data_IF_249885335497
#
_entry.id   IF_249885335497
#
_cell.length_a   1.000
_cell.length_b   1.000
_cell.length_c   1.000
_cell.angle_alpha   90.00
_cell.angle_beta   90.00
_cell.angle_gamma   90.00
#
_symmetry.space_group_name_H-M   'P 1'
#
loop_
_entity.id
_entity.type
_entity.pdbx_description
1 polymer ?
#
# COMPACT_ATOMS: atom_id res chain seq x y z
N UNK A 1 -72.48 -11.24 -5.77
CA UNK A 1 -71.59 -13.18 -4.89
C UNK A 1 -70.52 -12.52 -4.92
N UNK A 2 -69.85 -12.08 -4.46
CA UNK A 2 -68.67 -11.41 -4.49
C UNK A 2 -67.21 -12.95 -4.32
N UNK A 3 -66.33 -12.35 -5.12
CA UNK A 3 -65.22 -13.40 -4.68
C UNK A 3 -64.22 -12.69 -4.81
N UNK A 4 -63.39 -12.23 -4.10
CA UNK A 4 -62.00 -11.19 -3.60
C UNK A 4 -60.92 -12.53 -4.06
N UNK A 5 -60.50 -12.21 -4.84
CA UNK A 5 -58.94 -12.26 -5.55
C UNK A 5 -57.94 -11.03 -4.62
N UNK A 6 -57.79 -11.72 -3.39
CA UNK A 6 -56.33 -11.51 -2.73
C UNK A 6 -55.01 -12.00 -2.84
N UNK A 7 -54.29 -11.75 -3.66
CA UNK A 7 -52.90 -12.38 -4.16
C UNK A 7 -51.91 -10.93 -4.54
N UNK A 8 -50.69 -10.18 -4.00
CA UNK A 8 -50.40 -10.45 -3.00
C UNK A 8 -48.99 -9.58 -2.65
N UNK A 9 -48.65 -8.85 -1.70
CA UNK A 9 -48.07 -8.10 -0.87
C UNK A 9 -46.68 -8.28 -1.79
N UNK A 10 -46.50 -7.43 -2.54
CA UNK A 10 -44.62 -7.59 -3.20
C UNK A 10 -43.54 -7.72 -1.83
N UNK A 11 -43.04 -8.27 -1.70
CA UNK A 11 -42.15 -8.86 -1.04
C UNK A 11 -40.98 -8.16 -1.21
N UNK A 12 -41.09 -6.82 -0.39
CA UNK A 12 -40.05 -5.99 -0.54
C UNK A 12 -39.22 -6.26 1.09
N UNK A 13 -38.15 -7.16 0.27
CA UNK A 13 -36.88 -7.74 0.68
C UNK A 13 -35.63 -6.55 0.56
N UNK A 14 -36.12 -6.07 2.43
CA UNK A 14 -35.18 -4.68 2.57
C UNK A 14 -33.99 -5.41 2.54
N UNK A 15 -33.37 -5.11 1.46
CA UNK A 15 -31.93 -5.54 1.53
C UNK A 15 -30.96 -4.49 2.57
N UNK A 16 -30.81 -4.82 3.80
CA UNK A 16 -29.89 -4.45 4.65
C UNK A 16 -28.52 -4.20 4.18
N UNK A 17 -28.13 -3.42 3.28
CA UNK A 17 -26.98 -3.10 2.93
C UNK A 17 -26.42 -2.20 4.06
N UNK A 18 -25.62 -3.44 4.95
CA UNK A 18 -24.35 -2.83 5.92
C UNK A 18 -23.65 -1.72 5.64
N UNK A 19 -23.22 -0.73 5.91
CA UNK A 19 -22.94 0.40 5.67
C UNK A 19 -21.02 0.24 5.31
N UNK A 20 -20.48 -1.02 6.08
CA UNK A 20 -19.71 -1.86 5.33
C UNK A 20 -19.78 -2.31 4.23
N UNK A 21 -20.66 -2.66 3.19
CA UNK A 21 -21.17 -3.22 2.21
C UNK A 21 -21.65 -2.08 1.16
N UNK A 22 -21.56 -0.43 1.24
CA UNK A 22 -22.41 0.37 0.34
C UNK A 22 -20.84 0.64 -0.56
N UNK A 23 -20.87 1.21 -1.37
CA UNK A 23 -19.85 1.54 -2.24
C UNK A 23 -18.87 3.15 -1.81
N UNK A 24 -19.65 3.43 -0.50
CA UNK A 24 -18.97 4.70 0.10
C UNK A 24 -18.05 4.35 1.28
N UNK A 25 -19.05 3.03 2.29
CA UNK A 25 -18.09 2.69 3.23
C UNK A 25 -17.14 1.45 2.88
N UNK A 26 -16.87 1.12 1.56
CA UNK A 26 -16.05 0.40 0.77
C UNK A 26 -14.43 1.44 0.60
N UNK A 27 -14.99 2.78 0.46
CA UNK A 27 -13.86 3.81 -0.11
C UNK A 27 -13.66 4.14 1.17
N UNK A 28 -14.24 4.32 2.50
CA UNK A 28 -13.56 4.47 3.50
C UNK A 28 -12.64 3.87 4.46
N UNK A 29 -13.34 2.11 4.27
CA UNK A 29 -12.31 1.02 4.97
C UNK A 29 -11.20 1.44 3.83
N UNK A 30 -10.62 1.25 2.89
CA UNK A 30 -9.73 1.37 1.81
C UNK A 30 -8.79 2.55 2.10
N UNK A 31 -9.34 4.03 2.09
CA UNK A 31 -8.95 4.94 2.35
C UNK A 31 -7.81 5.10 3.95
N UNK A 32 -9.19 4.36 5.20
CA UNK A 32 -8.49 4.34 6.39
C UNK A 32 -7.15 3.26 6.66
N UNK A 33 -7.88 2.43 6.09
CA UNK A 33 -6.53 1.27 6.05
C UNK A 33 -5.60 1.59 5.08
N UNK A 34 -5.37 1.85 4.01
CA UNK A 34 -4.23 2.80 3.55
C UNK A 34 -3.39 3.95 4.46
N UNK A 35 -4.11 5.18 4.81
CA UNK A 35 -3.47 5.63 5.73
C UNK A 35 -2.62 5.03 6.88
N UNK A 36 -3.29 3.83 7.58
CA UNK A 36 -2.37 2.87 8.65
C UNK A 36 -1.30 2.95 8.27
N UNK A 37 -1.61 1.95 7.13
CA UNK A 37 -0.38 1.37 6.48
C UNK A 37 0.87 2.61 5.88
N UNK A 38 0.57 3.48 5.54
CA UNK A 38 1.43 5.02 5.59
C UNK A 38 1.83 5.19 7.62
N UNK A 39 1.29 4.80 7.85
CA UNK A 39 1.78 5.63 9.11
C UNK A 39 3.15 4.38 9.38
N UNK A 40 2.50 2.73 9.57
CA UNK A 40 3.44 1.91 9.39
C UNK A 40 4.76 2.38 8.75
N UNK A 41 4.91 2.37 7.35
CA UNK A 41 5.82 3.04 6.52
C UNK A 41 6.71 4.01 7.24
N UNK A 42 6.21 5.02 7.98
CA UNK A 42 6.93 5.73 8.57
C UNK A 42 7.87 4.94 9.91
N UNK A 43 7.30 4.56 10.55
CA UNK A 43 7.80 4.21 11.86
C UNK A 43 9.13 2.92 11.33
N UNK A 44 8.65 2.26 10.20
CA UNK A 44 9.34 1.27 9.57
C UNK A 44 10.62 1.77 8.76
N UNK A 45 10.46 3.02 7.90
CA UNK A 45 11.51 3.71 7.63
C UNK A 45 12.44 4.35 9.13
N UNK A 46 11.70 4.80 9.68
CA UNK A 46 12.50 5.59 11.03
C UNK A 46 13.38 4.09 12.00
N UNK A 47 12.76 2.38 11.71
CA UNK A 47 13.62 1.93 12.41
C UNK A 47 14.89 1.32 11.34
N UNK A 48 14.45 1.28 10.08
CA UNK A 48 15.48 1.14 9.35
C UNK A 48 16.89 1.55 9.38
N UNK A 49 16.66 3.46 9.26
CA UNK A 49 17.38 4.32 9.17
C UNK A 49 18.51 4.10 10.47
N UNK A 50 18.48 3.14 11.55
CA UNK A 50 19.20 3.12 12.48
C UNK A 50 20.20 2.30 12.30
N UNK A 51 19.99 1.55 10.99
CA UNK A 51 21.22 0.38 10.31
C UNK A 51 22.50 1.43 10.11
N UNK A 52 22.77 2.90 9.90
CA UNK A 52 23.72 3.56 9.97
C UNK A 52 23.85 4.06 11.38
N UNK A 53 23.88 3.70 12.29
CA UNK A 53 24.48 3.59 13.53
C UNK A 53 25.11 2.23 14.50
N UNK A 54 25.27 1.49 13.19
CA UNK A 54 25.78 -0.02 13.32
C UNK A 54 25.28 -0.83 14.17
N UNK A 55 25.75 -1.87 13.90
CA UNK A 55 25.57 -3.43 14.60
C UNK A 55 24.97 -3.53 15.69
N UNK A 56 25.55 -3.07 16.76
CA UNK A 56 25.20 -2.75 17.92
C UNK A 56 23.69 -1.79 18.21
N UNK A 57 23.58 -0.84 17.82
CA UNK A 57 22.37 -0.32 18.11
C UNK A 57 21.19 -0.42 17.62
N UNK A 58 21.42 -1.41 16.07
CA UNK A 58 20.50 -1.69 15.11
C UNK A 58 19.91 -2.79 16.13
N UNK A 59 20.77 -3.97 16.38
CA UNK A 59 20.30 -5.49 16.46
C UNK A 59 19.98 -5.06 18.35
N UNK A 60 20.28 -3.73 18.73
CA UNK A 60 19.51 -4.02 20.35
C UNK A 60 18.89 -3.16 20.70
N UNK A 61 17.73 -2.71 19.53
CA UNK A 61 16.61 -1.61 18.92
C UNK A 61 15.95 -2.99 18.88
N UNK A 62 16.34 -4.10 17.58
CA UNK A 62 15.34 -5.53 17.22
C UNK A 62 14.75 -5.83 17.92
N UNK A 63 16.33 -6.25 19.34
CA UNK A 63 15.58 -7.04 20.29
C UNK A 63 14.56 -6.66 21.82
N UNK A 64 15.01 -5.49 21.22
CA UNK A 64 13.75 -4.85 22.12
C UNK A 64 12.31 -4.70 21.89
N UNK A 65 12.47 -4.59 20.30
CA UNK A 65 11.02 -4.81 19.60
C UNK A 65 10.73 -6.64 19.84
N UNK A 66 11.23 -7.36 19.64
CA UNK A 66 11.05 -8.68 19.55
C UNK A 66 10.32 -9.39 20.61
N UNK A 67 11.22 -8.71 21.80
CA UNK A 67 10.87 -8.93 23.42
C UNK A 67 9.59 -8.23 23.78
N UNK A 68 9.23 -7.23 23.08
CA UNK A 68 8.17 -6.68 23.94
C UNK A 68 6.42 -7.44 23.05
N UNK A 69 6.08 -7.83 24.15
CA UNK A 69 4.41 -8.55 24.16
C UNK A 69 3.64 -7.98 22.98
N UNK A 70 3.64 -6.91 22.91
CA UNK A 70 2.64 -5.67 21.92
C UNK A 70 3.00 -5.65 20.36
N UNK A 71 4.50 -6.26 20.33
CA UNK A 71 4.55 -6.41 19.06
C UNK A 71 4.00 -7.32 18.05
N UNK A 72 3.68 -8.85 18.91
CA UNK A 72 2.81 -9.79 18.24
C UNK A 72 1.36 -9.34 17.61
N UNK A 73 0.53 -8.58 18.99
CA UNK A 73 -0.46 -8.36 18.08
C UNK A 73 -0.89 -7.08 16.84
N UNK A 74 0.38 -6.05 17.17
CA UNK A 74 0.44 -5.29 16.19
C UNK A 74 1.07 -5.95 14.74
N UNK A 75 1.76 -6.98 14.13
CA UNK A 75 2.31 -7.63 13.74
C UNK A 75 1.08 -8.37 12.94
N UNK A 76 -0.01 -9.11 13.88
CA UNK A 76 -1.05 -9.69 13.20
C UNK A 76 -1.93 -8.38 13.09
N UNK A 77 -2.33 -7.56 13.76
CA UNK A 77 -3.31 -6.73 13.67
C UNK A 77 -2.97 -5.91 12.02
N UNK A 78 -1.43 -5.11 11.51
CA UNK A 78 -0.64 -5.00 10.43
C UNK A 78 -1.41 -5.93 9.46
N UNK A 79 -1.15 -7.09 9.43
CA UNK A 79 -1.31 -7.91 8.74
C UNK A 79 -3.23 -7.88 8.11
N UNK A 80 -3.89 -7.87 9.41
CA UNK A 80 -4.85 -7.81 8.96
C UNK A 80 -5.63 -6.53 8.14
N UNK A 81 -5.23 -6.02 8.50
CA UNK A 81 -4.97 -4.12 7.91
C UNK A 81 -5.15 -4.33 6.19
N UNK A 82 -3.68 -4.98 6.04
CA UNK A 82 -2.95 -4.49 4.39
C UNK A 82 -3.95 -6.04 3.58
N UNK A 83 -4.19 -7.23 4.60
CA UNK A 83 -5.38 -8.30 3.77
C UNK A 83 -6.73 -7.61 3.51
N UNK A 84 -7.11 -6.59 4.36
CA UNK A 84 -8.57 -5.94 4.57
C UNK A 84 -8.48 -4.88 3.18
N UNK A 85 -7.25 -4.06 3.33
CA UNK A 85 -7.06 -3.13 2.65
C UNK A 85 -6.54 -3.52 1.36
N UNK A 86 -6.54 -4.69 0.51
CA UNK A 86 -6.27 -5.29 -0.72
C UNK A 86 -7.26 -5.81 -1.32
N UNK A 87 -7.91 -6.93 0.23
CA UNK A 87 -9.32 -7.51 -0.42
C UNK A 87 -10.51 -6.57 -0.79
N UNK A 88 -10.50 -5.36 -0.12
CA UNK A 88 -11.44 -4.32 -0.19
C UNK A 88 -11.37 -3.48 -1.53
N UNK A 89 -10.15 -2.78 -1.89
CA UNK A 89 -9.74 -1.92 -3.30
C UNK A 89 -9.76 -3.08 -4.33
N UNK A 90 -9.62 -4.16 -4.07
CA UNK A 90 -9.92 -5.17 -5.33
C UNK A 90 -10.97 -5.35 -5.37
N UNK A 91 -12.12 -5.90 -4.79
CA UNK A 91 -13.56 -5.51 -4.45
C UNK A 91 -13.77 -4.11 -5.19
N UNK A 92 -13.36 -3.30 -4.75
CA UNK A 92 -14.40 -2.23 -4.82
C UNK A 92 -13.99 -1.74 -6.85
N UNK A 93 -12.42 -2.29 -7.30
CA UNK A 93 -12.07 -1.62 -8.75
C UNK A 93 -12.91 -2.75 -9.59
N UNK A 94 -12.40 -4.50 -9.00
CA UNK A 94 -14.35 -4.98 -9.79
C UNK A 94 -15.53 -4.84 -10.01
N UNK A 95 -15.96 -3.92 -9.21
CA UNK A 95 -17.78 -3.54 -9.03
C UNK A 95 -17.21 -2.57 -9.87
N UNK A 96 -16.32 -1.35 -9.96
CA UNK A 96 -16.32 -0.53 -10.59
C UNK A 96 -16.11 -0.66 -12.01
N UNK A 97 -15.57 -1.84 -12.55
CA UNK A 97 -15.07 -2.44 -13.81
C UNK A 97 -16.75 -3.20 -14.11
N UNK A 98 -16.83 -3.94 -13.18
CA UNK A 98 -18.55 -4.69 -14.02
C UNK A 98 -19.61 -3.47 -13.92
N UNK A 99 -19.31 -2.10 -13.75
CA UNK A 99 -20.64 -0.96 -13.62
C UNK A 99 -20.20 -0.37 -15.28
N UNK A 100 -19.15 -0.67 -16.21
CA UNK A 100 -19.16 0.08 -17.38
C UNK A 100 -19.57 -0.96 -18.26
N UNK A 101 -20.75 -1.33 -18.88
CA UNK A 101 -21.20 -2.14 -20.02
C UNK A 101 -20.85 -1.13 -21.28
N UNK A 102 -19.77 -1.94 -22.49
CA UNK A 102 -19.42 -1.05 -23.26
C UNK A 102 -18.12 -0.28 -23.72
N UNK A 103 -17.28 -0.95 -23.98
CA UNK A 103 -15.83 -0.31 -24.54
C UNK A 103 -15.84 0.14 -26.46
N UNK A 104 -16.79 0.33 -27.33
CA UNK A 104 -16.75 -0.02 -28.61
C UNK A 104 -16.98 0.94 -29.23
N UNK A 105 -18.08 2.01 -29.27
CA UNK A 105 -18.74 2.97 -30.10
C UNK A 105 -17.71 4.70 -30.17
N UNK A 106 -16.76 4.89 -29.77
CA UNK A 106 -16.44 6.14 -29.62
C UNK A 106 -14.86 6.21 -30.19
N UNK A 107 -14.10 5.04 -30.68
CA UNK A 107 -13.03 5.02 -30.96
C UNK A 107 -13.24 5.58 -32.86
N UNK A 108 -14.05 5.47 -33.54
CA UNK A 108 -13.88 5.52 -34.77
C UNK A 108 -14.22 6.64 -35.28
N UNK A 109 -14.98 7.79 -34.68
CA UNK A 109 -14.28 9.04 -35.20
C UNK A 109 -13.26 10.37 -34.88
N UNK A 110 -12.41 9.66 -34.66
CA UNK A 110 -11.10 10.12 -34.29
C UNK A 110 -10.42 10.89 -35.65
N UNK A 111 -10.23 10.00 -36.62
CA UNK A 111 -9.73 10.37 -38.08
C UNK A 111 -9.99 11.45 -39.08
N UNK A 112 -10.96 12.16 -38.54
CA UNK A 112 -11.28 13.23 -39.27
C UNK A 112 -11.72 14.46 -38.74
N UNK A 113 -10.44 15.63 -38.00
CA UNK A 113 -10.61 16.46 -36.75
C UNK A 113 -11.77 17.39 -36.84
N UNK A 114 -11.48 18.32 -35.92
CA UNK A 114 -13.37 19.23 -35.11
C UNK A 114 -13.89 18.84 -33.92
N UNK A 115 -13.29 18.76 -32.72
CA UNK A 115 -13.87 18.66 -31.63
C UNK A 115 -13.19 18.32 -30.46
N UNK A 116 -12.70 19.84 -29.84
CA UNK A 116 -12.13 19.82 -28.70
C UNK A 116 -13.52 19.72 -27.70
N UNK A 117 -14.16 18.78 -27.90
CA UNK A 117 -15.44 18.95 -26.47
C UNK A 117 -15.27 17.76 -25.25
N UNK A 118 -15.82 17.29 -24.35
CA UNK A 118 -15.74 17.00 -23.15
C UNK A 118 -16.22 15.26 -23.63
N UNK A 119 -14.95 14.70 -23.09
CA UNK A 119 -15.55 13.38 -22.33
C UNK A 119 -14.30 11.98 -23.74
N UNK A 120 -13.89 11.59 -22.44
CA UNK A 120 -13.67 10.33 -23.25
C UNK A 120 -13.33 9.42 -21.12
N UNK A 121 -14.04 8.64 -21.15
CA UNK A 121 -13.98 7.73 -19.62
C UNK A 121 -12.53 6.87 -20.41
N UNK A 122 -11.73 7.75 -20.62
CA UNK A 122 -10.02 6.63 -20.70
C UNK A 122 -10.47 5.71 -19.39
N UNK A 123 -10.27 4.46 -19.71
CA UNK A 123 -9.59 3.07 -18.51
C UNK A 123 -8.36 4.36 -17.89
N UNK A 124 -9.20 4.59 -16.34
CA UNK A 124 -8.43 5.34 -16.33
C UNK A 124 -6.77 4.87 -16.26
N UNK A 125 -5.81 5.52 -16.69
CA UNK A 125 -4.68 4.62 -16.31
C UNK A 125 -4.08 5.04 -15.14
N UNK A 126 -4.50 6.00 -14.54
CA UNK A 126 -4.65 5.73 -12.72
C UNK A 126 -5.20 4.67 -12.36
N UNK A 127 -6.39 4.29 -12.55
CA UNK A 127 -6.70 3.33 -11.66
C UNK A 127 -6.05 1.74 -12.24
N UNK A 128 -5.90 1.91 -13.35
CA UNK A 128 -5.30 0.30 -13.85
C UNK A 128 -3.68 0.51 -13.04
N UNK A 129 -3.30 1.20 -12.98
CA UNK A 129 -1.56 1.28 -12.42
C UNK A 129 -1.83 0.93 -10.76
N UNK A 130 -3.18 1.90 -10.49
CA UNK A 130 -3.31 1.91 -9.07
C UNK A 130 -3.48 0.61 -8.60
N UNK A 131 -4.01 -0.45 -9.42
CA UNK A 131 -4.09 -2.04 -9.01
C UNK A 131 -2.93 -2.55 -9.23
N UNK A 132 -1.96 -2.45 -10.92
CA UNK A 132 -0.76 -2.94 -11.11
C UNK A 132 -0.26 -2.74 -10.06
N UNK A 133 0.21 -1.64 -9.43
CA UNK A 133 1.31 -1.21 -8.50
C UNK A 133 0.69 -1.91 -7.06
N UNK A 134 0.04 -1.96 -6.70
CA UNK A 134 -0.94 -2.76 -5.17
C UNK A 134 -0.51 -4.30 -5.42
N UNK A 135 -0.90 -5.04 -6.55
CA UNK A 135 -0.39 -6.25 -6.48
C UNK A 135 1.00 -6.65 -6.68
N UNK A 136 2.12 -5.50 -7.60
CA UNK A 136 3.38 -5.74 -7.31
C UNK A 136 3.98 -5.49 -6.04
N UNK A 137 3.19 -4.15 -5.27
CA UNK A 137 3.33 -4.51 -3.65
C UNK A 137 3.05 -5.42 -2.74
N UNK A 138 1.99 -6.29 -3.42
CA UNK A 138 1.72 -7.44 -2.50
C UNK A 138 2.86 -8.52 -2.34
N UNK A 139 3.34 -8.44 -3.65
CA UNK A 139 4.26 -9.47 -4.47
C UNK A 139 5.14 -9.39 -3.69
N UNK A 140 5.99 -7.88 -3.50
CA UNK A 140 7.27 -7.09 -3.08
C UNK A 140 7.33 -7.56 -1.37
N UNK A 141 6.09 -7.33 -0.37
CA UNK A 141 5.82 -7.61 0.76
C UNK A 141 6.07 -8.61 1.45
N UNK A 142 5.56 -10.05 0.35
CA UNK A 142 6.08 -11.17 0.73
C UNK A 142 7.30 -11.79 0.61
N UNK A 143 7.94 -11.11 -0.76
CA UNK A 143 9.36 -11.40 -1.52
C UNK A 143 10.01 -11.16 0.21
N UNK A 144 10.03 -9.96 0.94
CA UNK A 144 10.71 -8.88 1.60
C UNK A 144 10.08 -9.48 2.93
N UNK A 145 9.36 -9.89 3.37
CA UNK A 145 9.00 -10.59 4.60
C UNK A 145 9.58 -11.72 5.02
N UNK A 146 9.63 -12.83 3.76
CA UNK A 146 10.05 -13.84 3.76
C UNK A 146 11.49 -13.52 4.40
N UNK A 147 12.56 -12.31 3.50
CA UNK A 147 13.88 -11.99 3.68
C UNK A 147 14.05 -11.56 5.04
N UNK A 148 13.89 -11.23 4.97
CA UNK A 148 14.05 -10.16 6.62
C UNK A 148 12.92 -10.96 8.11
N UNK A 149 12.20 -11.39 8.16
CA UNK A 149 11.48 -11.82 8.81
C UNK A 149 11.54 -13.60 9.22
N UNK A 150 11.46 -13.98 8.35
CA UNK A 150 11.79 -15.60 8.36
C UNK A 150 12.88 -15.82 7.11
N UNK A 151 14.10 -15.05 7.53
CA UNK A 151 15.39 -15.43 6.13
C UNK A 151 16.27 -16.38 7.58
N UNK A 152 17.47 -15.97 6.98
CA UNK A 152 18.41 -16.71 7.82
C UNK A 152 18.51 -15.90 9.63
N UNK A 153 18.95 -16.91 10.51
CA UNK A 153 18.95 -16.34 11.68
C UNK A 153 20.43 -16.16 12.43
N UNK A 154 20.85 -15.36 12.56
CA UNK A 154 22.15 -15.42 13.13
C UNK A 154 22.14 -15.11 14.52
N UNK A 155 22.62 -15.14 15.63
CA UNK A 155 23.26 -14.56 17.03
C UNK A 155 24.46 -13.78 17.19
N UNK A 156 24.35 -12.46 17.80
CA UNK A 156 25.45 -11.83 18.38
C UNK A 156 25.48 -11.31 19.69
N UNK A 157 26.50 -11.32 20.69
CA UNK A 157 26.48 -11.18 21.88
C UNK A 157 27.04 -9.83 21.77
N UNK A 158 25.67 -8.80 22.02
CA UNK A 158 26.31 -7.08 22.37
C UNK A 158 25.58 -6.85 24.23
N UNK A 159 26.96 -6.14 24.78
CA UNK A 159 27.07 -5.68 26.19
C UNK A 159 26.18 -6.96 27.15
N UNK A 160 26.97 -8.52 26.82
CA UNK A 160 26.98 -9.30 27.51
C UNK A 160 25.61 -10.46 27.47
N UNK A 161 24.55 -9.77 26.51
CA UNK A 161 23.37 -10.18 26.04
C UNK A 161 23.32 -10.83 24.42
N UNK A 162 22.76 -11.93 24.51
CA UNK A 162 22.72 -12.67 23.34
C UNK A 162 21.34 -11.88 22.89
N UNK A 163 21.14 -11.68 21.38
CA UNK A 163 20.57 -11.32 20.49
C UNK A 163 20.61 -11.76 19.19
N UNK A 164 19.26 -11.35 17.72
CA UNK A 164 19.46 -11.70 16.58
C UNK A 164 20.06 -10.88 16.11
N UNK A 165 20.95 -11.53 15.18
CA UNK A 165 22.20 -10.79 14.44
C UNK A 165 21.07 -10.14 13.07
N UNK A 166 19.79 -9.08 13.09
CA UNK A 166 19.36 -8.63 11.70
C UNK A 166 20.04 -7.88 11.18
N UNK A 167 21.07 -6.59 11.93
CA UNK A 167 22.00 -6.05 10.85
C UNK A 167 23.13 -7.18 9.85
N UNK A 168 23.49 -8.03 10.77
CA UNK A 168 24.25 -8.94 9.47
C UNK A 168 23.06 -9.73 8.07
N UNK A 169 21.95 -9.93 8.48
CA UNK A 169 21.01 -9.80 7.89
C UNK A 169 20.67 -9.34 6.39
N UNK A 170 20.77 -7.67 6.74
CA UNK A 170 20.13 -6.85 6.09
C UNK A 170 21.72 -6.35 5.34
N UNK A 171 22.86 -6.40 5.74
CA UNK A 171 23.93 -5.94 4.67
C UNK A 171 24.37 -7.54 4.28
N UNK A 172 24.11 -8.74 4.62
CA UNK A 172 24.18 -10.14 3.66
C UNK A 172 23.39 -9.97 2.28
N UNK A 173 22.20 -9.96 2.32
CA UNK A 173 21.45 -9.60 1.38
C UNK A 173 21.32 -8.24 0.82
N UNK A 174 22.03 -6.73 0.90
CA UNK A 174 22.11 -5.91 0.16
C UNK A 174 23.78 -6.03 -0.36
N UNK A 175 24.43 -6.48 -0.16
CA UNK A 175 25.80 -6.90 -0.89
C UNK A 175 25.47 -7.83 -2.55
N UNK A 176 24.30 -7.82 -2.54
CA UNK A 176 23.75 -8.18 -4.56
C UNK A 176 23.94 -6.89 -4.80
N UNK A 177 24.29 -6.59 -5.64
CA UNK A 177 23.54 -5.17 -6.23
C UNK A 177 22.34 -5.49 -7.35
N UNK A 178 21.72 -7.01 -7.71
CA UNK A 178 20.99 -7.14 -8.16
C UNK A 178 19.98 -7.12 -7.21
N UNK A 179 20.03 -7.48 -5.88
CA UNK A 179 19.06 -7.17 -5.05
C UNK A 179 18.83 -5.85 -4.99
N UNK A 180 19.69 -4.73 -4.61
CA UNK A 180 19.55 -3.87 -4.64
C UNK A 180 18.87 -3.15 -5.41
N UNK A 181 19.40 -3.43 -6.98
CA UNK A 181 18.22 -2.81 -7.89
C UNK A 181 17.11 -3.18 -8.05
N UNK A 182 16.73 -4.23 -7.70
CA UNK A 182 15.04 -4.77 -7.63
C UNK A 182 14.87 -3.90 -6.05
N UNK A 183 14.92 -3.87 -5.05
CA UNK A 183 14.40 -3.55 -4.19
C UNK A 183 14.01 -1.75 -4.31
N UNK A 184 15.17 -1.27 -5.36
CA UNK A 184 15.11 0.26 -5.39
C UNK A 184 14.27 0.19 -6.65
N UNK A 185 13.44 -0.56 -7.42
CA UNK A 185 12.64 -0.25 -8.45
C UNK A 185 11.16 -0.55 -7.81
N UNK A 186 10.96 -1.88 -6.97
CA UNK A 186 9.90 -1.85 -5.69
C UNK A 186 9.38 -0.35 -4.91
N UNK A 187 10.61 -0.29 -4.26
CA UNK A 187 10.24 1.40 -3.45
C UNK A 187 9.84 2.24 -4.49
N UNK A 188 10.01 2.13 -5.99
CA UNK A 188 9.57 3.39 -7.15
C UNK A 188 8.13 2.81 -7.13
N UNK A 189 7.90 1.49 -7.49
CA UNK A 189 6.44 1.13 -7.77
C UNK A 189 5.69 1.63 -6.40
N UNK A 190 5.83 1.21 -4.82
CA UNK A 190 5.43 1.40 -4.01
C UNK A 190 5.49 3.13 -3.49
N UNK A 191 6.38 4.08 -4.10
CA UNK A 191 5.91 5.82 -4.36
C UNK A 191 4.95 6.16 -5.08
N UNK A 192 4.71 5.34 -6.11
CA UNK A 192 3.87 5.80 -6.83
C UNK A 192 2.62 5.21 -6.46
N UNK A 193 2.45 4.47 -6.03
CA UNK A 193 1.03 3.61 -5.34
C UNK A 193 0.99 4.78 -4.28
N UNK A 194 1.80 4.98 -3.37
CA UNK A 194 1.34 6.15 -2.08
C UNK A 194 0.96 7.31 -2.72
N UNK A 195 1.81 8.18 -3.43
CA UNK A 195 1.16 9.16 -4.38
C UNK A 195 -0.16 9.20 -4.86
N UNK A 196 -0.67 8.32 -5.26
CA UNK A 196 -2.58 8.09 -5.84
C UNK A 196 -2.68 7.92 -4.62
N UNK A 197 -2.21 6.73 -3.97
CA UNK A 197 -3.42 6.15 -2.62
C UNK A 197 -3.33 7.47 -1.60
N UNK A 198 -2.36 8.43 -1.23
CA UNK A 198 -2.39 9.56 -0.30
C UNK A 198 -3.97 10.44 -1.00
N UNK A 199 -3.68 11.24 -2.12
CA UNK A 199 -4.69 11.53 -2.80
C UNK A 199 -6.15 10.90 -2.73
N UNK A 200 -6.21 10.01 -3.31
CA UNK A 200 -7.40 9.23 -3.33
C UNK A 200 -8.06 9.03 -1.79
N UNK A 201 -7.37 8.82 -0.99
CA UNK A 201 -7.91 8.32 0.78
C UNK A 201 -8.47 9.51 1.50
N UNK A 202 -7.86 10.68 0.97
CA UNK A 202 -7.94 12.29 1.73
C UNK A 202 -9.55 12.80 0.96
N UNK A 203 -9.80 12.25 -0.16
CA UNK A 203 -10.98 12.46 -0.98
C UNK A 203 -11.90 11.72 -0.36
N UNK A 204 -11.42 10.34 -0.48
CA UNK A 204 -12.35 9.53 0.26
C UNK A 204 -13.36 9.98 1.75
N UNK A 205 -12.12 10.64 2.17
CA UNK A 205 -12.48 10.94 3.44
C UNK A 205 -13.54 12.20 3.57
N UNK A 206 -13.86 13.03 2.50
CA UNK A 206 -14.32 14.05 2.42
C UNK A 206 -13.54 15.33 2.30
N UNK A 207 -12.05 15.06 2.01
CA UNK A 207 -11.44 16.25 2.00
C UNK A 207 -11.40 16.88 0.73
N UNK A 208 -12.00 17.52 -0.30
CA UNK A 208 -12.36 17.80 -1.14
C UNK A 208 -12.79 19.00 -1.71
N UNK A 209 -11.86 20.05 -1.19
CA UNK A 209 -12.32 21.70 -1.78
C UNK A 209 -10.84 21.87 -2.58
N UNK A 210 -11.16 22.74 -3.69
CA UNK A 210 -10.79 23.45 -4.50
C UNK A 210 -9.20 23.87 -4.33
N UNK A 211 -9.05 24.37 -3.82
CA UNK A 211 -7.73 24.71 -2.86
C UNK A 211 -7.26 24.15 -2.52
N UNK A 212 -7.79 23.07 -1.30
CA UNK A 212 -7.17 22.09 -0.34
C UNK A 212 -6.74 20.47 -1.41
N UNK A 213 -7.43 20.60 -2.29
CA UNK A 213 -6.68 19.02 -3.29
C UNK A 213 -5.98 19.77 -4.10
N UNK A 214 -5.21 20.73 -3.93
CA UNK A 214 -4.00 21.21 -5.17
C UNK A 214 -2.94 20.68 -4.16
N UNK A 215 -3.19 21.11 -2.48
CA UNK A 215 -2.66 21.00 -1.13
C UNK A 215 -2.07 19.49 -1.19
N UNK A 216 -3.34 19.22 -1.20
CA UNK A 216 -3.60 17.45 -0.93
C UNK A 216 -2.43 16.76 -2.26
N UNK A 217 -2.81 17.26 -3.18
CA UNK A 217 -1.98 16.62 -4.27
C UNK A 217 -0.18 16.91 -4.25
N UNK A 218 -0.04 18.04 -3.75
CA UNK A 218 1.60 18.42 -3.66
C UNK A 218 2.13 17.79 -2.69
N UNK A 219 1.48 17.85 -1.34
CA UNK A 219 1.90 17.16 0.07
C UNK A 219 1.89 15.70 -0.14
N UNK A 220 0.93 15.09 -0.71
CA UNK A 220 1.20 13.85 -1.03
C UNK A 220 1.86 13.23 -2.05
N UNK A 221 2.48 13.80 -3.15
CA UNK A 221 3.70 13.56 -3.97
C UNK A 221 4.90 13.67 -3.05
N UNK A 222 5.48 15.20 -2.21
CA UNK A 222 6.45 15.01 -1.40
C UNK A 222 6.50 13.69 -0.22
N UNK A 223 5.12 13.63 0.62
CA UNK A 223 5.59 12.49 1.12
C UNK A 223 5.79 11.30 0.37
N UNK A 224 5.41 10.76 -0.36
CA UNK A 224 5.74 10.00 -1.31
C UNK A 224 6.86 9.90 -1.52
N UNK A 225 8.08 10.68 -1.98
CA UNK A 225 9.13 11.17 -2.43
C UNK A 225 10.35 11.04 -0.92
N UNK A 226 9.64 11.80 0.14
CA UNK A 226 10.65 11.52 1.26
C UNK A 226 10.86 10.16 1.74
N UNK A 227 9.48 9.57 1.46
CA UNK A 227 9.76 7.94 1.73
C UNK A 227 10.34 7.56 0.87
N UNK A 228 10.12 7.05 0.11
CA UNK A 228 10.93 6.54 -1.00
C UNK A 228 12.32 7.02 -1.51
N UNK A 229 13.26 8.19 -1.08
CA UNK A 229 14.68 8.01 -0.58
C UNK A 229 15.03 7.78 0.47
N UNK A 230 13.95 7.65 1.77
CA UNK A 230 14.33 6.91 2.91
C UNK A 230 15.02 5.55 2.99
N UNK A 231 13.54 4.95 1.97
CA UNK A 231 13.73 3.69 2.25
C UNK A 231 15.24 3.45 0.98
N UNK A 232 15.21 3.94 -0.37
CA UNK A 232 16.24 3.48 -1.49
C UNK A 232 17.52 3.87 -0.77
N UNK A 233 17.77 4.54 0.34
CA UNK A 233 18.94 5.61 0.78
C UNK A 233 19.61 3.75 1.41
N UNK A 234 19.14 3.18 2.51
CA UNK A 234 19.39 2.07 3.13
C UNK A 234 20.06 0.89 1.96
N UNK A 235 19.71 0.43 1.27
CA UNK A 235 20.60 -0.72 0.34
C UNK A 235 21.11 -0.06 -0.23
N UNK A 236 21.16 1.18 -0.75
CA UNK A 236 22.68 1.91 -1.49
C UNK A 236 23.25 1.73 -0.40
N UNK A 237 23.50 2.44 0.46
CA UNK A 237 24.08 2.66 1.62
C UNK A 237 24.80 1.00 2.02
N UNK A 238 24.00 0.27 2.67
CA UNK A 238 24.27 -0.95 2.48
C UNK A 238 25.46 -2.03 2.16
N UNK A 239 24.83 -1.41 -0.16
CA UNK A 239 25.77 -1.91 -0.88
C UNK A 239 26.90 -1.78 -1.01
N UNK A 240 27.20 -0.16 -0.19
CA UNK A 240 28.53 0.56 -0.98
C UNK A 240 29.04 0.84 0.57
N UNK A 241 28.97 0.20 2.07
CA UNK A 241 29.47 -0.10 2.94
C UNK A 241 29.49 -1.53 3.23
N UNK A 242 29.21 -2.21 3.00
CA UNK A 242 28.92 -4.11 2.61
C UNK A 242 29.94 -4.30 2.28
N UNK A 243 30.49 -3.82 0.90
CA UNK A 243 31.54 -4.24 0.16
C UNK A 243 33.09 -4.05 0.25
N UNK A 244 32.43 -3.37 1.75
CA UNK A 244 34.16 -3.07 2.33
C UNK A 244 34.98 -3.36 3.80
N UNK A 245 33.67 -4.52 3.90
CA UNK A 245 33.99 -5.03 5.42
C UNK A 245 34.66 -6.27 5.05
#
# INVERSE_FOLDING_TARGET
>A
MATSTLDNPHSDTTRRHTFLTSSIGAKLVVAITGLLLLLYLFIHLAGNLLILLGPTTFNAYSDLLIKNPLIVPVEIGLAIIFLLHISRALANWRTNAQARPTSYYQASRRMFGYGWAGGSSRKSASSTWMVGSGLFTLFFVIVHVRQFRFGAEYAIVVAGRQMNDLYRIEMEVFSNPLVVLAYVFAIIVVATHLWHGISSALQSLGVDHPRLTVIILRGGRIISYVIAIGFIFVPIWALVTGGRS
#
